data_IF_115182259223
#
_entry.id   IF_115182259223
#
_cell.length_a   1.000
_cell.length_b   1.000
_cell.length_c   1.000
_cell.angle_alpha   90.00
_cell.angle_beta   90.00
_cell.angle_gamma   90.00
#
_symmetry.space_group_name_H-M   'P 1'
#
loop_
_entity.id
_entity.type
_entity.pdbx_description
1 polymer ?
#
# COMPACT_ATOMS: atom_id res chain seq x y z
N UNK A 1 22.81 -11.64 -19.72
CA UNK A 1 21.39 -12.04 -19.56
C UNK A 1 20.57 -11.13 -18.96
N UNK A 2 19.30 -10.77 -19.18
CA UNK A 2 18.47 -9.83 -18.73
C UNK A 2 17.49 -10.19 -18.31
N UNK A 3 17.37 -9.95 -16.86
CA UNK A 3 16.19 -10.44 -16.24
C UNK A 3 15.21 -9.95 -16.09
N UNK A 4 14.02 -10.44 -16.63
CA UNK A 4 12.29 -9.88 -16.59
C UNK A 4 12.15 -9.33 -15.16
N UNK A 5 11.79 -7.66 -15.52
CA UNK A 5 11.63 -7.67 -13.76
C UNK A 5 10.10 -8.00 -13.01
N UNK A 6 10.15 -8.66 -12.10
CA UNK A 6 8.90 -9.09 -11.38
C UNK A 6 8.02 -8.70 -11.10
N UNK A 7 6.78 -8.75 -11.82
CA UNK A 7 5.45 -8.17 -11.55
C UNK A 7 5.63 -7.71 -9.90
N UNK A 8 5.35 -7.38 -9.37
CA UNK A 8 3.90 -6.87 -7.81
C UNK A 8 3.07 -7.03 -8.22
N UNK A 9 2.52 -7.82 -6.68
CA UNK A 9 1.37 -8.09 -6.12
C UNK A 9 0.69 -6.73 -5.29
N UNK A 10 0.11 -6.14 -5.91
CA UNK A 10 0.02 -4.77 -5.03
C UNK A 10 -1.53 -4.78 -4.30
N UNK A 11 -1.83 -5.11 -3.30
CA UNK A 11 -2.82 -4.37 -2.54
C UNK A 11 -3.03 -2.90 -2.38
N UNK A 12 -4.56 -2.43 -2.52
CA UNK A 12 -4.93 -1.41 -3.01
C UNK A 12 -6.32 -1.14 -1.68
N UNK A 13 -5.88 -0.42 -0.73
CA UNK A 13 -7.06 -0.28 0.79
C UNK A 13 -7.52 1.44 0.44
N UNK A 14 -9.36 1.08 -0.26
CA UNK A 14 -9.71 2.61 -0.75
C UNK A 14 -11.17 2.32 -0.91
N UNK A 15 -12.11 2.96 -0.14
CA UNK A 15 -13.20 3.17 -0.26
C UNK A 15 -13.70 3.45 -1.28
N UNK A 16 -13.56 4.39 -2.26
CA UNK A 16 -13.66 4.89 -3.33
C UNK A 16 -13.64 3.98 -4.55
N UNK A 17 -14.64 3.49 -5.01
CA UNK A 17 -14.60 2.27 -6.24
C UNK A 17 -13.81 3.27 -7.26
N UNK A 18 -14.18 4.61 -7.52
CA UNK A 18 -13.41 5.17 -8.44
C UNK A 18 -12.04 5.32 -8.32
N UNK A 19 -12.20 5.67 -7.05
CA UNK A 19 -10.63 5.59 -6.95
C UNK A 19 -9.38 4.45 -7.12
N UNK A 20 -10.33 3.27 -6.77
CA UNK A 20 -9.77 2.13 -6.80
C UNK A 20 -9.73 1.83 -8.66
N UNK A 21 -10.57 2.44 -9.45
CA UNK A 21 -10.26 1.65 -10.60
C UNK A 21 -9.00 2.76 -11.17
N UNK A 22 -9.11 3.98 -11.27
CA UNK A 22 -8.31 4.99 -11.60
C UNK A 22 -6.78 4.43 -11.19
N UNK A 23 -6.41 4.08 -9.99
CA UNK A 23 -5.12 3.67 -9.32
C UNK A 23 -4.67 2.20 -10.05
N UNK A 24 -5.47 1.24 -9.61
CA UNK A 24 -5.55 0.33 -10.22
C UNK A 24 -5.18 -0.24 -11.69
N UNK A 25 -5.82 0.99 -12.73
CA UNK A 25 -5.45 1.03 -13.99
C UNK A 25 -4.02 1.15 -14.25
N UNK A 26 -3.83 2.15 -13.55
CA UNK A 26 -2.18 2.75 -13.61
C UNK A 26 -1.18 1.53 -13.17
N UNK A 27 -1.60 0.87 -12.00
CA UNK A 27 -0.61 -0.27 -11.70
C UNK A 27 -0.19 -1.21 -12.80
N UNK A 28 -1.88 -1.76 -13.56
CA UNK A 28 -1.70 -2.66 -14.29
C UNK A 28 -1.07 -2.08 -15.49
N UNK A 29 -0.61 -0.64 -15.78
CA UNK A 29 -0.29 -0.51 -16.87
C UNK A 29 1.10 -0.22 -17.02
N UNK A 30 2.06 0.20 -15.55
CA UNK A 30 2.90 -0.63 -15.20
C UNK A 30 3.56 -2.06 -15.14
N UNK A 31 2.38 -2.78 -15.27
CA UNK A 31 2.56 -4.08 -15.31
C UNK A 31 2.75 -4.92 -13.79
N UNK A 32 2.04 -4.52 -13.02
CA UNK A 32 2.06 -5.31 -11.92
C UNK A 32 0.40 -5.36 -11.92
N UNK A 33 0.00 -6.41 -10.56
CA UNK A 33 -1.50 -6.77 -10.54
C UNK A 33 -1.59 -6.07 -9.18
N UNK A 34 -2.87 -5.72 -9.47
CA UNK A 34 -3.60 -4.80 -8.72
C UNK A 34 -4.84 -5.45 -8.16
N UNK A 35 -4.69 -5.42 -6.51
CA UNK A 35 -5.94 -6.04 -5.88
C UNK A 35 -6.46 -5.27 -4.96
N UNK A 36 -8.04 -4.61 -5.27
CA UNK A 36 -8.41 -3.61 -4.53
C UNK A 36 -9.44 -3.84 -3.15
N UNK A 37 -9.49 -3.56 -2.28
CA UNK A 37 -10.29 -3.97 -1.17
C UNK A 37 -10.99 -2.70 -0.10
N UNK A 38 -12.36 -2.34 -0.33
CA UNK A 38 -12.86 -1.45 0.29
C UNK A 38 -12.96 -1.40 1.37
N UNK A 39 -12.12 -1.81 2.39
CA UNK A 39 -12.18 -1.41 3.93
C UNK A 39 -10.73 -2.11 4.32
N UNK A 40 -10.40 -2.12 5.40
CA UNK A 40 -9.08 -2.70 6.54
C UNK A 40 -9.50 -3.75 6.76
N UNK A 41 -10.75 -3.80 7.08
CA UNK A 41 -11.22 -5.26 7.65
C UNK A 41 -11.06 -6.03 6.45
N UNK A 42 -11.85 -5.55 5.32
CA UNK A 42 -11.72 -6.90 4.11
C UNK A 42 -9.96 -7.38 4.28
N UNK A 43 -9.34 -6.30 3.46
CA UNK A 43 -7.96 -6.76 3.60
C UNK A 43 -7.39 -7.59 4.63
N UNK A 44 -7.03 -7.40 5.28
CA UNK A 44 -7.04 -8.15 6.70
C UNK A 44 -7.29 -9.32 6.68
N UNK A 45 -8.75 -9.85 6.44
CA UNK A 45 -9.11 -10.65 6.17
C UNK A 45 -9.04 -11.52 4.84
N UNK A 46 -8.31 -10.92 4.03
CA UNK A 46 -7.93 -11.51 3.03
C UNK A 46 -6.45 -11.59 2.51
N UNK A 47 -5.71 -10.64 3.21
CA UNK A 47 -4.56 -10.81 3.70
C UNK A 47 -3.63 -11.97 4.45
N UNK A 48 -4.45 -12.93 5.18
CA UNK A 48 -3.73 -13.84 5.92
C UNK A 48 -3.09 -14.61 5.55
N UNK A 49 -3.10 -14.60 3.74
CA UNK A 49 -1.94 -15.23 3.19
C UNK A 49 -0.67 -14.84 3.02
N UNK A 50 -0.53 -13.93 3.03
CA UNK A 50 0.74 -12.68 2.84
C UNK A 50 0.96 -12.61 1.66
N UNK A 51 -0.01 -12.42 0.44
CA UNK A 51 0.48 -12.45 -0.85
C UNK A 51 0.77 -11.38 -1.28
N UNK A 52 0.83 -10.41 -0.78
CA UNK A 52 0.79 -9.11 -1.77
C UNK A 52 2.17 -8.57 -1.27
N UNK A 53 3.41 -8.07 -2.38
CA UNK A 53 4.47 -7.37 -2.00
C UNK A 53 4.39 -5.75 -1.38
N UNK A 54 3.24 -5.08 -1.71
CA UNK A 54 3.33 -3.84 -1.95
C UNK A 54 1.59 -3.27 -1.33
N UNK A 55 1.85 -2.83 -0.16
CA UNK A 55 0.44 -2.51 0.11
C UNK A 55 0.43 -0.99 -0.05
N UNK A 56 -1.05 -0.06 -0.66
CA UNK A 56 -1.02 1.19 -1.04
C UNK A 56 -2.58 1.10 0.43
N UNK A 57 -2.24 1.90 0.95
CA UNK A 57 -3.23 2.05 2.47
C UNK A 57 -4.01 3.34 2.67
N UNK A 58 -4.75 3.43 2.32
CA UNK A 58 -5.47 4.89 3.34
C UNK A 58 -5.83 5.24 4.56
N UNK A 59 -5.45 6.34 5.24
CA UNK A 59 -5.76 6.49 6.53
C UNK A 59 -6.94 6.46 6.91
N UNK A 60 -7.68 7.17 5.74
CA UNK A 60 -9.31 7.55 5.99
C UNK A 60 -9.92 6.42 5.99
N UNK A 61 -10.46 5.42 6.40
CA UNK A 61 -11.12 4.30 5.70
C UNK A 61 -12.48 4.40 7.01
N UNK A 62 -13.88 3.92 6.35
CA UNK A 62 -15.08 4.00 7.16
C UNK A 62 -14.38 2.33 8.24
N UNK A 63 -14.73 2.24 9.37
CA UNK A 63 -14.65 1.35 10.21
C UNK A 63 -13.26 1.38 10.75
N UNK A 64 -12.34 0.30 10.40
CA UNK A 64 -10.79 0.32 11.27
C UNK A 64 -10.35 1.50 10.27
N UNK A 65 -9.33 2.20 10.69
CA UNK A 65 -9.04 3.41 10.00
C UNK A 65 -7.04 2.64 9.49
N UNK A 66 -6.52 3.56 8.39
CA UNK A 66 -5.48 3.01 8.53
C UNK A 66 -4.01 2.69 8.95
N UNK A 67 -3.71 3.75 9.86
CA UNK A 67 -3.21 3.43 11.22
C UNK A 67 -3.05 2.06 12.10
N UNK A 68 -4.86 2.16 12.76
CA UNK A 68 -4.56 0.77 13.19
C UNK A 68 -4.26 -0.49 12.30
N UNK A 69 -4.82 -0.50 11.00
CA UNK A 69 -4.25 -1.60 10.08
C UNK A 69 -3.16 -2.07 10.02
N UNK A 70 -2.12 -0.82 9.87
CA UNK A 70 -1.16 -0.67 9.74
C UNK A 70 -0.16 -1.28 11.15
N UNK A 71 -0.75 -0.74 12.37
CA UNK A 71 -0.22 -1.55 12.98
C UNK A 71 -0.52 -2.81 13.27
N UNK A 72 -1.33 -3.54 12.76
CA UNK A 72 -1.91 -5.06 13.01
C UNK A 72 -0.79 -5.46 11.83
N UNK A 73 -0.40 -5.08 10.69
CA UNK A 73 0.54 -5.59 9.53
C UNK A 73 1.82 -5.76 10.29
N UNK A 74 1.62 -4.84 10.80
CA UNK A 74 3.98 -4.89 11.51
C UNK A 74 3.33 -6.07 12.63
N UNK A 75 2.66 -6.45 12.85
CA UNK A 75 2.50 -7.22 14.47
C UNK A 75 2.56 -8.58 13.54
N UNK A 76 1.99 -9.07 12.46
CA UNK A 76 1.88 -10.29 12.30
C UNK A 76 3.21 -10.38 11.37
N UNK A 77 3.82 -9.17 10.18
CA UNK A 77 4.99 -9.04 9.73
C UNK A 77 6.32 -9.35 10.76
N UNK A 78 5.94 -9.18 12.32
CA UNK A 78 7.07 -9.66 13.40
C UNK A 78 8.06 -11.21 12.73
N UNK A 79 7.29 -11.94 12.34
CA UNK A 79 7.46 -13.18 12.05
C UNK A 79 8.40 -13.44 10.77
N UNK A 80 8.68 -12.60 9.50
CA UNK A 80 9.43 -12.95 9.30
C UNK A 80 9.26 -12.12 7.61
N UNK A 81 8.42 -12.02 6.51
CA UNK A 81 8.19 -11.72 5.41
C UNK A 81 7.75 -10.38 5.67
N UNK A 82 9.31 -9.03 5.17
CA UNK A 82 8.31 -7.72 5.60
C UNK A 82 8.00 -7.42 4.37
N UNK A 83 6.60 -7.14 4.61
CA UNK A 83 5.52 -6.11 3.43
C UNK A 83 5.95 -4.98 3.47
N UNK A 84 5.97 -4.47 2.22
CA UNK A 84 6.15 -2.62 1.97
C UNK A 84 4.77 -2.13 1.92
N UNK A 85 4.44 -1.46 3.17
CA UNK A 85 3.75 -0.41 2.91
C UNK A 85 3.59 1.00 2.71
N UNK A 86 2.82 1.45 1.83
CA UNK A 86 2.50 3.03 1.65
C UNK A 86 1.60 3.45 1.42
N UNK A 87 1.55 4.67 2.55
CA UNK A 87 0.31 5.13 2.82
C UNK A 87 0.31 6.30 1.97
N UNK A 88 -1.46 6.04 1.67
CA UNK A 88 -1.80 6.82 0.56
C UNK A 88 -3.12 7.53 0.56
N UNK A 89 -3.12 8.95 0.90
CA UNK A 89 -4.12 9.65 1.84
C UNK A 89 -4.38 10.97 1.38
N UNK A 90 -5.31 11.37 1.22
CA UNK A 90 -6.08 13.19 1.11
C UNK A 90 -5.25 13.75 2.40
N UNK A 91 -5.27 13.37 3.02
CA UNK A 91 -4.95 13.95 4.83
C UNK A 91 -3.52 14.64 4.67
N UNK A 92 -2.76 15.58 4.82
CA UNK A 92 -1.95 16.26 4.92
C UNK A 92 -1.38 16.56 6.26
N UNK A 93 -1.02 15.76 7.22
CA UNK A 93 -0.88 16.08 8.56
C UNK A 93 0.33 15.80 8.97
N UNK A 94 0.99 16.40 9.46
CA UNK A 94 2.77 15.64 9.97
C UNK A 94 2.71 14.94 11.01
N UNK A 95 1.66 14.88 11.97
CA UNK A 95 1.44 14.11 13.39
C UNK A 95 1.30 12.36 12.77
N UNK A 96 0.42 12.87 12.10
CA UNK A 96 0.10 11.18 10.85
C UNK A 96 1.24 10.77 10.30
N UNK A 97 1.82 11.32 9.48
CA UNK A 97 2.84 11.20 8.78
C UNK A 97 4.26 10.23 9.81
N UNK A 98 4.51 10.95 10.67
CA UNK A 98 5.46 10.61 11.58
C UNK A 98 4.83 9.22 12.45
N UNK A 99 3.45 9.26 12.27
CA UNK A 99 3.39 7.92 13.37
C UNK A 99 3.43 6.56 12.41
N UNK A 100 2.63 7.02 10.70
CA UNK A 100 2.72 6.12 9.98
C UNK A 100 4.64 5.55 9.87
N UNK A 101 5.20 6.62 9.72
CA UNK A 101 6.64 5.84 9.35
C UNK A 101 7.15 5.38 10.89
N UNK A 102 6.94 5.80 12.14
CA UNK A 102 7.45 5.18 12.92
C UNK A 102 6.83 4.06 13.05
N UNK A 103 5.68 3.34 12.17
CA UNK A 103 5.22 2.10 12.60
C UNK A 103 5.65 1.23 11.39
N UNK A 104 6.58 1.22 10.36
CA UNK A 104 7.11 0.86 9.40
C UNK A 104 6.39 1.00 8.03
N UNK A 105 5.79 2.15 8.06
CA UNK A 105 5.27 2.78 6.54
C UNK A 105 6.34 3.11 5.54
N UNK A 106 6.43 2.52 4.52
CA UNK A 106 7.93 2.98 3.40
C UNK A 106 7.67 4.99 3.72
N UNK A 107 6.76 5.26 2.72
CA UNK A 107 6.25 6.29 2.41
C UNK A 107 5.10 6.74 2.63
N UNK A 108 4.51 8.13 2.96
CA UNK A 108 3.65 8.80 2.98
C UNK A 108 3.02 9.40 2.13
N UNK A 109 2.78 9.64 1.06
CA UNK A 109 1.99 10.18 0.17
C UNK A 109 0.83 10.48 -0.05
N UNK A 110 0.49 11.81 -0.78
CA UNK A 110 -0.58 12.33 -0.91
C UNK A 110 -1.46 12.33 -1.93
N UNK A 111 -2.78 11.92 -1.97
CA UNK A 111 -3.49 11.37 -3.07
C UNK A 111 -3.16 12.02 -4.25
N UNK A 112 -3.10 13.82 -4.23
CA UNK A 112 -2.67 14.29 -5.51
C UNK A 112 -1.48 13.90 -6.47
N UNK A 113 -0.47 13.48 -5.47
CA UNK A 113 0.51 13.37 -6.19
C UNK A 113 0.99 11.78 -5.96
N UNK A 114 0.32 11.03 -5.92
CA UNK A 114 0.22 9.92 -6.26
C UNK A 114 0.64 9.08 -7.30
N UNK A 115 0.17 9.77 -8.66
CA UNK A 115 0.14 9.10 -9.89
C UNK A 115 1.89 9.58 -10.35
N UNK A 116 1.93 10.77 -9.59
CA UNK A 116 3.56 11.06 -10.40
C UNK A 116 4.26 10.34 -9.50
N UNK A 117 4.03 9.81 -8.25
CA UNK A 117 5.36 8.64 -7.61
C UNK A 117 4.72 7.34 -7.85
N UNK A 118 4.26 6.66 -8.34
CA UNK A 118 3.62 5.80 -8.73
C UNK A 118 4.70 4.90 -9.40
N UNK A 119 5.27 5.41 -10.42
CA UNK A 119 6.38 4.18 -11.24
C UNK A 119 7.31 4.11 -10.41
N UNK A 120 8.19 5.08 -9.44
CA UNK A 120 9.16 5.19 -8.31
C UNK A 120 8.63 3.63 -7.24
N UNK A 121 7.29 3.98 -6.81
CA UNK A 121 6.87 3.39 -5.65
C UNK A 121 6.95 1.49 -6.09
N UNK A 122 6.55 1.32 -7.51
CA UNK A 122 6.43 0.29 -7.93
C UNK A 122 7.76 -0.90 -8.11
N UNK A 123 8.85 0.21 -7.97
CA UNK A 123 10.05 -0.45 -8.23
C UNK A 123 10.31 -0.82 -7.20
N UNK A 124 11.35 -2.03 -7.53
CA UNK A 124 11.67 -3.29 -6.32
C UNK A 124 12.54 -2.63 -6.00
N UNK A 125 13.37 -2.53 -4.36
CA UNK A 125 13.63 -1.72 -4.02
C UNK A 125 14.94 -2.35 -4.09
N UNK A 126 16.08 -1.01 -4.41
CA UNK A 126 17.92 -1.73 -4.40
C UNK A 126 17.95 -2.38 -3.30
N UNK A 127 18.77 -3.08 -3.38
CA UNK A 127 19.29 -4.03 -2.28
C UNK A 127 20.72 -3.36 -2.08
N UNK A 128 20.99 -3.26 -1.26
CA UNK A 128 22.55 -2.50 -0.97
C UNK A 128 23.73 -3.95 -0.83
#
# INVERSE_FOLDING_TARGET
>A
MEETPKALRVALVEDDPRIQQLICAEITDEGHDCTSFGSAEDFINAAGSDNFDLVLLDLMLPGMDGLTCLKQLQRKAASGAARRVVIVTALNDDDKRREALSNGAEAYVLKPDLFEQLPQLLRMPSMP
#
